data_IF_020984654360
#
_entry.id   IF_020984654360
#
_cell.length_a   1.000
_cell.length_b   1.000
_cell.length_c   1.000
_cell.angle_alpha   90.00
_cell.angle_beta   90.00
_cell.angle_gamma   90.00
#
_symmetry.space_group_name_H-M   'P 1'
#
loop_
_entity.id
_entity.type
_entity.pdbx_description
1 polymer ?
#
# COMPACT_ATOMS: atom_id res chain seq x y z
N UNK A 1 -44.52 9.25 27.52
CA UNK A 1 -43.99 7.90 26.74
C UNK A 1 -44.66 8.72 25.21
N UNK A 2 -43.91 8.80 24.26
CA UNK A 2 -44.31 9.35 22.93
C UNK A 2 -43.51 9.26 21.99
N UNK A 3 -43.55 8.97 20.94
CA UNK A 3 -42.85 9.08 19.37
C UNK A 3 -41.44 9.14 19.08
N UNK A 4 -40.73 8.68 19.63
CA UNK A 4 -39.55 7.43 18.28
C UNK A 4 -40.89 6.29 18.75
N UNK A 5 -42.07 6.36 17.73
CA UNK A 5 -42.80 5.68 17.26
C UNK A 5 -41.69 4.62 16.62
N UNK A 6 -42.18 2.92 16.01
CA UNK A 6 -41.39 2.28 15.47
C UNK A 6 -40.70 3.08 14.51
N UNK A 7 -41.65 3.53 13.48
CA UNK A 7 -41.25 4.39 12.44
C UNK A 7 -40.47 5.33 12.67
N UNK A 8 -40.14 5.88 13.25
CA UNK A 8 -38.43 7.09 13.71
C UNK A 8 -37.63 6.24 13.57
N UNK A 9 -37.53 5.30 15.05
CA UNK A 9 -36.39 4.15 15.22
C UNK A 9 -35.55 3.64 13.95
N UNK A 10 -36.73 2.93 13.04
CA UNK A 10 -36.46 2.41 11.28
C UNK A 10 -35.72 3.30 11.24
N UNK A 11 -36.50 4.96 10.53
CA UNK A 11 -35.84 5.40 9.69
C UNK A 11 -34.52 6.24 9.81
N UNK A 12 -34.05 6.33 11.43
CA UNK A 12 -32.58 6.88 12.18
C UNK A 12 -31.63 5.30 11.83
N UNK A 13 -32.12 4.28 12.21
CA UNK A 13 -31.23 3.36 11.55
C UNK A 13 -31.16 2.80 10.44
N UNK A 14 -31.98 3.18 9.73
CA UNK A 14 -31.58 3.61 8.00
C UNK A 14 -30.85 4.26 7.43
N UNK A 15 -30.90 5.47 7.99
CA UNK A 15 -30.14 6.94 7.99
C UNK A 15 -28.54 6.52 8.43
N UNK A 16 -28.49 5.84 9.84
CA UNK A 16 -26.58 5.67 9.74
C UNK A 16 -26.46 4.35 9.44
N UNK A 17 -27.11 3.47 9.00
CA UNK A 17 -26.85 2.30 8.20
C UNK A 17 -26.40 2.37 6.94
N UNK A 18 -26.82 3.82 6.24
CA UNK A 18 -26.67 4.08 4.40
C UNK A 18 -25.17 4.82 4.45
N UNK A 19 -24.40 5.33 6.00
CA UNK A 19 -23.38 5.98 5.90
C UNK A 19 -21.98 5.18 5.22
N UNK A 20 -21.32 5.75 4.13
CA UNK A 20 -20.28 5.11 3.71
C UNK A 20 -19.16 5.07 5.00
N UNK A 21 -18.23 5.50 5.46
CA UNK A 21 -17.44 5.76 6.40
C UNK A 21 -18.09 6.51 7.89
N UNK A 22 -16.81 6.54 8.41
CA UNK A 22 -16.96 7.19 10.41
C UNK A 22 -17.33 8.31 9.63
N UNK A 23 -16.76 9.42 9.41
CA UNK A 23 -17.15 10.58 8.93
C UNK A 23 -18.42 10.93 8.60
N UNK A 24 -18.75 10.49 7.44
CA UNK A 24 -19.86 10.50 7.42
C UNK A 24 -20.88 10.30 8.58
N UNK A 25 -20.61 9.03 8.65
CA UNK A 25 -21.60 8.27 10.33
C UNK A 25 -21.77 9.45 11.03
N UNK A 26 -20.93 9.85 11.65
CA UNK A 26 -20.42 11.01 12.65
C UNK A 26 -21.12 12.37 12.15
N UNK A 27 -21.17 12.75 11.49
CA UNK A 27 -22.30 14.22 10.26
C UNK A 27 -23.27 13.47 10.55
N UNK A 28 -24.12 12.56 10.38
CA UNK A 28 -25.37 11.91 10.39
C UNK A 28 -25.88 11.92 11.53
N UNK A 29 -25.05 11.51 12.68
CA UNK A 29 -25.25 11.39 13.95
C UNK A 29 -25.45 12.66 15.04
N UNK A 30 -24.32 13.73 14.70
CA UNK A 30 -25.10 15.23 14.68
C UNK A 30 -26.38 15.64 14.15
N UNK A 31 -26.52 15.23 12.74
CA UNK A 31 -27.67 15.99 12.65
C UNK A 31 -29.08 15.66 13.38
N UNK A 32 -28.89 14.05 13.60
CA UNK A 32 -29.89 13.61 14.28
C UNK A 32 -30.23 13.93 15.51
N UNK A 33 -29.22 14.02 16.08
CA UNK A 33 -29.28 14.67 17.68
C UNK A 33 -29.13 15.65 18.21
N UNK A 34 -29.31 16.70 17.14
CA UNK A 34 -29.68 18.11 16.66
C UNK A 34 -30.78 18.28 16.02
N UNK A 35 -31.52 17.56 15.27
CA UNK A 35 -33.00 17.56 14.80
C UNK A 35 -33.91 16.98 16.36
N UNK A 36 -33.33 16.41 17.27
CA UNK A 36 -34.10 15.75 18.25
C UNK A 36 -33.80 16.67 19.38
N UNK A 37 -32.87 17.21 19.19
CA UNK A 37 -33.02 17.94 20.39
C UNK A 37 -32.34 17.85 21.32
N UNK A 38 -31.43 16.49 21.57
CA UNK A 38 -30.66 16.00 22.23
C UNK A 38 -29.36 16.34 22.51
N UNK A 39 -28.73 16.96 21.79
CA UNK A 39 -27.24 17.40 21.59
C UNK A 39 -27.12 18.25 20.70
N UNK A 40 -25.95 19.45 20.90
CA UNK A 40 -25.38 20.12 19.89
C UNK A 40 -24.62 20.09 19.07
N UNK A 41 -24.15 19.13 19.79
CA UNK A 41 -22.62 18.08 18.43
C UNK A 41 -22.70 16.51 19.45
N UNK A 42 -22.03 15.86 18.36
CA UNK A 42 -21.66 14.63 18.42
C UNK A 42 -20.64 14.14 17.77
N UNK A 43 -19.76 13.32 18.44
CA UNK A 43 -18.84 12.76 17.87
C UNK A 43 -18.19 10.99 18.20
N UNK A 44 -17.38 11.14 17.00
CA UNK A 44 -17.46 9.29 17.25
C UNK A 44 -15.87 9.33 17.50
N UNK A 45 -15.34 8.75 18.84
CA UNK A 45 -14.13 8.19 18.96
C UNK A 45 -13.70 6.66 19.09
N UNK A 46 -13.05 6.15 17.93
CA UNK A 46 -12.28 4.94 18.15
C UNK A 46 -11.19 4.55 19.13
N UNK A 47 -10.81 3.57 19.20
CA UNK A 47 -9.70 3.31 20.06
C UNK A 47 -8.97 2.07 18.99
N UNK A 48 -7.57 2.43 18.91
CA UNK A 48 -6.81 0.96 18.27
C UNK A 48 -5.47 0.61 19.22
N UNK A 49 -6.39 -0.20 19.42
CA UNK A 49 -5.30 -1.17 20.58
C UNK A 49 -3.84 -1.20 20.19
N UNK A 50 -3.80 -2.12 18.97
CA UNK A 50 -2.58 -2.12 18.34
C UNK A 50 -1.41 -0.70 18.22
N UNK A 51 -2.29 0.50 17.75
CA UNK A 51 -1.15 1.57 17.57
C UNK A 51 -1.23 2.52 18.93
N UNK A 52 -2.57 2.10 20.18
CA UNK A 52 -2.49 3.01 21.20
C UNK A 52 -2.61 4.54 20.58
N UNK A 53 -3.66 4.71 19.73
CA UNK A 53 -4.10 6.10 18.80
C UNK A 53 -5.57 5.81 19.01
N UNK A 54 -6.12 6.66 18.85
CA UNK A 54 -7.21 7.00 19.03
C UNK A 54 -7.75 8.12 17.40
N UNK A 55 -8.70 7.97 16.57
CA UNK A 55 -9.20 8.65 16.15
C UNK A 55 -10.59 9.16 16.43
N UNK A 56 -10.92 10.45 16.05
CA UNK A 56 -11.94 11.02 16.38
C UNK A 56 -12.45 12.07 14.97
N UNK A 57 -13.53 11.59 14.89
CA UNK A 57 -14.76 12.07 14.09
C UNK A 57 -15.71 13.12 14.24
N UNK A 58 -15.86 14.12 13.68
CA UNK A 58 -17.13 15.01 14.31
C UNK A 58 -17.49 15.97 12.93
N UNK A 59 -18.18 16.69 12.82
CA UNK A 59 -18.81 17.81 12.52
C UNK A 59 -18.67 19.52 12.89
N UNK A 60 -17.66 19.58 12.11
CA UNK A 60 -18.07 21.27 12.89
C UNK A 60 -18.36 22.12 11.94
N UNK A 61 -19.40 23.41 12.55
CA UNK A 61 -20.27 24.06 12.23
C UNK A 61 -20.29 24.70 11.05
N UNK A 62 -19.44 24.83 9.83
CA UNK A 62 -19.32 24.79 8.62
C UNK A 62 -19.97 23.40 7.85
N UNK A 63 -19.89 22.80 8.74
CA UNK A 63 -20.30 21.24 7.71
C UNK A 63 -19.33 20.65 7.14
N UNK A 64 -17.83 21.15 7.58
CA UNK A 64 -17.01 20.12 7.42
C UNK A 64 -17.08 18.97 8.00
N UNK A 65 -16.34 17.94 7.92
CA UNK A 65 -15.76 16.92 8.26
C UNK A 65 -14.70 16.64 9.10
N UNK A 66 -14.48 17.03 10.76
CA UNK A 66 -12.94 16.79 10.91
C UNK A 66 -13.06 15.65 11.24
N UNK A 67 -11.88 14.80 10.96
CA UNK A 67 -10.60 13.87 11.41
C UNK A 67 -9.57 14.12 11.87
N UNK A 68 -9.05 13.57 13.14
CA UNK A 68 -7.96 14.01 13.95
C UNK A 68 -7.29 12.43 14.76
N UNK A 69 -6.46 12.10 14.37
CA UNK A 69 -5.55 10.73 15.18
C UNK A 69 -4.49 11.27 16.10
N UNK A 70 -4.34 11.49 17.49
CA UNK A 70 -3.34 11.39 18.43
C UNK A 70 -3.15 10.83 19.23
N UNK A 71 -2.05 10.23 19.36
CA UNK A 71 -1.37 9.17 20.51
C UNK A 71 -1.34 10.00 21.68
N UNK A 72 -1.21 11.25 21.60
CA UNK A 72 -0.97 12.18 23.30
C UNK A 72 -2.22 12.20 24.08
N UNK A 73 -3.30 13.35 23.50
CA UNK A 73 -4.53 13.82 23.31
C UNK A 73 -5.60 12.58 23.89
N UNK A 74 -6.15 12.09 22.76
CA UNK A 74 -7.40 11.17 22.97
C UNK A 74 -7.13 10.12 23.48
N UNK A 75 -6.13 9.61 23.78
CA UNK A 75 -5.66 8.14 24.40
C UNK A 75 -5.63 8.35 25.99
N UNK A 76 -5.36 9.92 26.33
CA UNK A 76 -5.96 9.73 27.77
C UNK A 76 -6.73 10.70 27.89
N UNK A 77 -7.71 11.25 27.48
CA UNK A 77 -9.05 11.55 27.28
C UNK A 77 -10.46 10.89 27.75
N UNK A 78 -11.21 11.01 27.38
CA UNK A 78 -12.42 10.54 27.62
C UNK A 78 -12.73 9.12 27.34
N UNK A 79 -12.08 8.97 26.35
CA UNK A 79 -12.08 7.34 25.72
C UNK A 79 -11.33 6.40 26.23
N UNK A 80 -10.50 6.95 26.91
CA UNK A 80 -9.50 5.73 27.68
C UNK A 80 -10.05 5.31 28.67
N UNK A 81 -11.06 6.25 29.51
CA UNK A 81 -11.71 5.74 30.92
C UNK A 81 -13.15 4.64 30.67
N UNK A 82 -13.40 5.20 29.82
CA UNK A 82 -14.62 4.29 29.13
C UNK A 82 -14.00 2.94 29.04
N UNK A 83 -12.63 2.68 27.84
CA UNK A 83 -12.16 1.79 27.75
C UNK A 83 -11.65 0.88 28.96
N UNK A 84 -11.16 1.48 30.35
CA UNK A 84 -10.58 1.09 31.61
C UNK A 84 -12.31 0.40 32.46
N UNK A 85 -13.19 1.21 32.01
CA UNK A 85 -14.38 1.24 32.88
C UNK A 85 -15.81 1.53 32.03
N UNK A 86 -16.32 0.71 31.55
CA UNK A 86 -17.54 0.74 30.55
C UNK A 86 -18.50 1.31 31.25
N UNK A 87 -18.53 2.37 31.55
CA UNK A 87 -19.99 2.64 32.72
C UNK A 87 -19.47 4.78 31.53
N UNK A 88 -20.88 4.89 30.98
CA UNK A 88 -21.30 6.42 30.45
C UNK A 88 -20.69 7.37 31.44
N UNK A 89 -20.17 8.29 30.41
CA UNK A 89 -19.32 9.57 31.79
C UNK A 89 -20.07 10.82 31.39
N UNK A 90 -19.84 11.38 32.21
CA UNK A 90 -21.15 12.53 32.51
C UNK A 90 -20.22 13.53 33.16
N UNK A 91 -20.47 14.98 32.62
CA UNK A 91 -19.91 15.97 33.49
C UNK A 91 -20.26 17.63 32.65
N UNK A 92 -19.90 18.29 33.29
CA UNK A 92 -19.90 20.00 33.00
C UNK A 92 -18.72 20.35 32.64
N UNK A 93 -18.31 21.02 31.99
CA UNK A 93 -17.04 22.17 31.07
C UNK A 93 -16.06 22.38 32.83
N UNK A 94 -16.64 22.70 33.49
CA UNK A 94 -15.59 22.85 34.27
C UNK A 94 -14.79 21.33 35.02
N UNK A 95 -15.86 20.21 35.20
CA UNK A 95 -15.73 19.00 35.88
C UNK A 95 -14.48 18.34 34.38
N UNK A 96 -14.94 18.40 33.13
CA UNK A 96 -14.36 18.20 32.21
C UNK A 96 -12.86 19.09 32.09
N UNK A 97 -12.29 20.11 32.65
CA UNK A 97 -11.68 21.03 32.30
C UNK A 97 -10.65 20.40 33.69
N UNK A 98 -11.10 20.12 34.52
CA UNK A 98 -10.16 19.51 35.67
C UNK A 98 -9.87 18.37 35.63
N UNK A 99 -10.74 17.22 34.95
CA UNK A 99 -10.18 15.81 34.39
C UNK A 99 -8.91 15.92 33.79
N UNK A 100 -9.22 16.78 32.76
CA UNK A 100 -8.60 16.81 31.39
C UNK A 100 -8.34 18.09 31.01
N UNK A 101 -6.80 19.13 31.42
CA UNK A 101 -6.72 20.17 31.20
C UNK A 101 -6.48 20.32 29.72
N UNK A 102 -5.58 19.82 29.44
CA UNK A 102 -4.98 20.14 28.03
C UNK A 102 -5.80 19.25 26.98
N UNK A 103 -7.15 19.05 26.80
CA UNK A 103 -7.79 18.98 26.10
C UNK A 103 -8.87 20.00 26.44
N UNK A 104 -9.52 20.40 27.16
CA UNK A 104 -10.17 21.30 27.71
C UNK A 104 -9.57 22.83 26.69
N UNK A 105 -8.14 23.08 26.53
CA UNK A 105 -7.43 24.16 26.12
C UNK A 105 -7.29 23.75 24.68
N UNK A 106 -7.62 22.58 24.38
CA UNK A 106 -7.34 22.43 22.69
C UNK A 106 -8.09 23.02 22.08
N UNK A 107 -7.90 23.01 20.18
CA UNK A 107 -8.87 23.85 19.80
C UNK A 107 -10.67 22.40 19.21
N UNK A 108 -10.52 21.19 19.74
CA UNK A 108 -10.98 20.31 19.76
C UNK A 108 -12.54 20.52 20.39
N UNK A 109 -11.86 21.06 21.31
CA UNK A 109 -13.29 21.55 22.64
C UNK A 109 -13.25 23.13 22.44
N UNK A 110 -14.59 23.01 22.73
CA UNK A 110 -15.18 24.94 23.48
C UNK A 110 -16.21 24.60 24.33
N UNK A 111 -15.98 26.03 25.73
CA UNK A 111 -16.98 25.57 26.48
C UNK A 111 -18.30 25.13 26.55
N UNK A 112 -18.48 24.46 27.00
CA UNK A 112 -20.16 23.45 26.94
C UNK A 112 -20.41 23.29 27.81
N UNK A 113 -21.83 23.37 28.22
CA UNK A 113 -22.81 23.17 29.36
C UNK A 113 -22.40 21.56 30.11
N UNK A 114 -23.24 20.62 28.97
CA UNK A 114 -22.53 19.21 29.47
C UNK A 114 -21.73 18.82 28.61
N UNK A 115 -21.44 17.27 28.78
CA UNK A 115 -21.09 16.60 27.62
C UNK A 115 -20.90 15.37 28.89
N UNK A 116 -21.45 14.25 27.51
CA UNK A 116 -21.51 13.09 27.71
C UNK A 116 -20.85 12.01 26.92
N UNK A 117 -19.97 11.09 27.27
CA UNK A 117 -19.69 9.89 26.37
C UNK A 117 -20.29 8.58 26.92
N UNK A 118 -20.43 7.78 25.68
CA UNK A 118 -21.05 6.45 26.42
C UNK A 118 -20.40 5.64 25.21
N UNK A 119 -19.83 4.29 25.33
CA UNK A 119 -19.31 3.20 25.18
C UNK A 119 -20.15 2.73 23.96
N UNK A 120 -18.95 2.87 22.72
CA UNK A 120 -18.86 1.89 21.68
C UNK A 120 -18.51 0.82 21.73
N UNK A 121 -19.80 -0.59 21.66
CA UNK A 121 -19.50 -1.86 22.46
C UNK A 121 -20.46 -2.63 21.47
N UNK A 122 -19.85 -3.88 21.07
CA UNK A 122 -20.67 -4.90 20.54
C UNK A 122 -20.06 -6.21 20.55
N UNK A 123 -20.69 -7.19 21.34
CA UNK A 123 -20.51 -8.18 21.89
C UNK A 123 -19.84 -8.49 22.88
N UNK A 124 -19.97 -7.22 23.67
CA UNK A 124 -19.26 -6.69 25.30
C UNK A 124 -18.00 -6.57 24.56
N UNK A 125 -17.21 -6.07 23.78
CA UNK A 125 -15.92 -5.48 23.37
C UNK A 125 -16.40 -3.85 23.10
N UNK A 126 -15.71 -3.30 23.75
CA UNK A 126 -15.16 -1.81 23.71
C UNK A 126 -14.38 -1.82 22.59
N UNK A 127 -14.78 -0.75 21.73
CA UNK A 127 -13.55 -0.43 20.85
C UNK A 127 -13.46 0.99 20.61
N UNK A 128 -14.39 2.12 21.44
CA UNK A 128 -14.85 3.40 21.39
C UNK A 128 -15.67 4.10 22.10
N UNK A 129 -16.08 5.54 21.71
CA UNK A 129 -17.14 6.13 22.42
C UNK A 129 -17.60 7.35 21.35
N UNK A 130 -18.85 7.01 21.82
CA UNK A 130 -19.73 8.56 21.27
C UNK A 130 -20.17 9.24 22.03
N UNK A 131 -19.61 10.57 21.90
CA UNK A 131 -19.25 12.12 22.49
C UNK A 131 -20.85 12.66 22.23
N UNK A 132 -21.42 13.31 22.89
CA UNK A 132 -22.37 14.35 22.91
C UNK A 132 -22.61 15.24 23.70
N UNK A 133 -22.55 16.46 23.23
CA UNK A 133 -22.31 17.96 23.44
C UNK A 133 -23.59 18.79 23.55
N UNK A 134 -23.57 19.21 24.65
CA UNK A 134 -25.10 20.23 25.07
C UNK A 134 -24.65 21.58 24.99
N UNK A 135 -24.88 23.08 24.57
CA UNK A 135 -24.10 24.28 25.35
C UNK A 135 -24.79 24.70 26.33
N UNK A 136 -26.28 24.27 26.88
CA UNK A 136 -26.94 24.92 27.60
C UNK A 136 -26.85 24.32 28.63
N UNK A 137 -26.34 24.63 30.01
CA UNK A 137 -26.53 24.21 31.37
C UNK A 137 -27.45 23.37 32.25
N UNK A 138 -27.72 22.72 31.35
CA UNK A 138 -29.80 21.46 31.47
C UNK A 138 -28.68 20.14 31.16
N UNK A 139 -28.30 19.40 32.36
CA UNK A 139 -28.03 17.82 32.11
C UNK A 139 -29.27 17.04 31.34
N UNK A 140 -29.03 15.74 30.86
CA UNK A 140 -29.56 15.00 30.41
C UNK A 140 -30.83 14.57 31.22
N UNK A 141 -32.29 14.56 30.88
CA UNK A 141 -33.20 13.56 31.97
C UNK A 141 -32.67 12.33 31.70
N UNK A 142 -33.51 10.95 32.48
CA UNK A 142 -33.29 9.91 32.29
C UNK A 142 -33.55 9.38 30.70
N UNK A 143 -35.18 9.94 30.20
CA UNK A 143 -35.11 9.53 29.02
C UNK A 143 -34.51 9.86 27.94
N UNK A 144 -34.25 11.38 27.80
CA UNK A 144 -33.11 11.71 27.08
C UNK A 144 -32.06 11.11 26.48
N UNK A 145 -31.31 10.49 28.27
CA UNK A 145 -30.63 9.78 28.37
C UNK A 145 -30.54 8.38 27.56
N UNK A 146 -31.92 7.29 27.83
CA UNK A 146 -31.71 6.10 26.94
C UNK A 146 -32.20 6.35 25.67
N UNK A 147 -32.16 7.55 25.08
CA UNK A 147 -32.46 7.79 23.41
C UNK A 147 -30.96 8.06 23.29
N UNK A 148 -30.18 8.54 24.02
CA UNK A 148 -28.89 8.49 23.04
C UNK A 148 -28.08 7.57 23.44
N UNK A 149 -28.68 6.56 24.31
CA UNK A 149 -27.83 5.02 24.57
C UNK A 149 -28.52 4.24 23.03
N UNK A 150 -29.61 4.55 22.76
CA UNK A 150 -30.14 4.11 21.31
C UNK A 150 -29.49 4.39 20.42
N UNK A 151 -29.07 5.49 20.50
CA UNK A 151 -28.41 6.18 18.86
C UNK A 151 -26.97 5.45 19.02
N UNK A 152 -26.22 5.25 20.23
CA UNK A 152 -25.20 4.98 20.55
C UNK A 152 -24.75 3.02 20.18
N UNK A 153 -25.83 2.80 20.41
CA UNK A 153 -25.74 0.68 20.08
C UNK A 153 -25.69 0.63 18.67
N UNK A 154 -26.74 1.79 17.66
CA UNK A 154 -27.04 1.82 16.68
C UNK A 154 -25.32 1.94 16.10
N UNK A 155 -24.86 3.37 16.37
CA UNK A 155 -23.75 3.91 16.22
C UNK A 155 -22.63 2.78 15.91
N UNK A 156 -22.34 2.02 17.43
CA UNK A 156 -21.69 1.23 17.63
C UNK A 156 -21.59 -0.18 16.36
N UNK A 157 -22.98 -0.59 16.25
CA UNK A 157 -22.78 -1.77 14.96
C UNK A 157 -22.21 -1.05 13.55
N UNK A 158 -22.67 -0.16 13.41
CA UNK A 158 -22.65 0.63 12.05
C UNK A 158 -21.17 0.68 12.50
N UNK A 159 -20.78 1.09 13.47
CA UNK A 159 -19.15 2.13 13.02
C UNK A 159 -18.10 0.88 12.79
N UNK A 160 -18.58 -0.51 13.46
CA UNK A 160 -17.68 -1.93 13.49
C UNK A 160 -17.91 -2.25 12.28
N UNK A 161 -19.20 -2.68 11.44
CA UNK A 161 -19.54 -2.59 9.94
C UNK A 161 -18.58 -1.89 9.37
N UNK A 162 -18.35 -0.52 9.31
CA UNK A 162 -17.61 0.33 8.57
C UNK A 162 -15.92 0.07 8.92
N UNK A 163 -15.45 -0.48 9.90
CA UNK A 163 -14.07 -0.63 10.36
C UNK A 163 -13.75 -2.23 9.85
N UNK A 164 -14.57 -3.34 9.81
CA UNK A 164 -14.48 -4.27 9.24
C UNK A 164 -14.45 -4.44 7.94
N UNK A 165 -14.92 -3.70 7.28
CA UNK A 165 -15.19 -3.31 5.82
C UNK A 165 -13.41 -3.15 5.37
N UNK A 166 -13.27 -1.86 6.05
CA UNK A 166 -11.88 -1.60 6.08
C UNK A 166 -11.06 -2.15 5.53
N UNK A 167 -10.75 -2.96 7.26
CA UNK A 167 -9.68 -4.05 7.29
C UNK A 167 -9.89 -5.33 6.45
N UNK A 168 -11.01 -5.73 5.97
CA UNK A 168 -11.13 -7.01 5.24
C UNK A 168 -10.79 -6.38 4.08
N UNK A 169 -10.91 -5.42 3.28
CA UNK A 169 -10.71 -4.86 1.84
C UNK A 169 -8.94 -4.87 1.85
N UNK A 170 -8.26 -4.32 3.01
CA UNK A 170 -7.01 -4.25 2.78
C UNK A 170 -5.88 -5.66 3.30
N UNK A 171 -6.76 -6.28 3.80
CA UNK A 171 -6.29 -8.14 3.82
C UNK A 171 -6.39 -8.26 2.83
N UNK A 172 -7.53 -8.51 1.90
CA UNK A 172 -8.01 -8.77 0.31
C UNK A 172 -6.99 -8.43 -0.59
N UNK A 173 -6.47 -7.49 -0.22
CA UNK A 173 -5.30 -6.41 -1.36
C UNK A 173 -3.90 -6.99 -0.91
N UNK A 174 -3.67 -6.85 0.22
CA UNK A 174 -2.50 -7.80 0.21
C UNK A 174 -2.54 -9.29 -0.12
N UNK A 175 -4.03 -10.04 0.36
CA UNK A 175 -3.26 -11.52 -0.14
C UNK A 175 -3.24 -11.44 -1.67
N UNK A 176 -4.52 -10.88 -2.52
CA UNK A 176 -4.27 -10.37 -4.09
C UNK A 176 -2.86 -10.56 -4.37
N UNK A 177 -2.25 -9.11 -3.92
CA UNK A 177 -0.87 -8.57 -4.45
C UNK A 177 0.26 -10.04 -4.55
N UNK A 178 -0.21 -10.79 -3.16
CA UNK A 178 1.15 -12.11 -2.53
C UNK A 178 0.97 -12.73 -3.67
N UNK A 179 -0.66 -13.41 -4.23
CA UNK A 179 -0.80 -14.49 -5.28
C UNK A 179 -0.37 -14.11 -6.33
N UNK A 180 -0.28 -12.79 -6.30
CA UNK A 180 0.20 -12.55 -7.97
C UNK A 180 1.63 -12.34 -8.04
N UNK A 181 2.04 -12.03 -6.71
CA UNK A 181 4.06 -12.55 -6.83
C UNK A 181 4.36 -13.44 -6.48
N UNK A 182 3.56 -14.17 -6.08
CA UNK A 182 3.80 -15.95 -6.24
C UNK A 182 3.48 -16.66 -8.16
N UNK A 183 2.79 -15.81 -8.46
CA UNK A 183 2.46 -16.25 -9.58
C UNK A 183 3.55 -15.46 -10.73
N UNK A 184 4.28 -14.52 -10.52
CA UNK A 184 4.80 -14.23 -11.55
C UNK A 184 6.44 -14.82 -11.42
N UNK A 185 6.55 -15.10 -9.91
CA UNK A 185 7.41 -15.91 -9.56
C UNK A 185 8.09 -17.82 -10.14
N UNK A 186 6.34 -18.17 -10.02
CA UNK A 186 6.31 -19.70 -10.39
C UNK A 186 6.31 -19.36 -12.00
N UNK A 187 5.91 -18.21 -12.64
CA UNK A 187 5.93 -18.34 -14.56
C UNK A 187 7.40 -18.19 -14.61
N UNK A 188 7.98 -17.02 -14.00
CA UNK A 188 9.91 -17.06 -14.20
C UNK A 188 10.27 -18.58 -13.93
N UNK A 189 10.08 -19.35 -12.67
CA UNK A 189 10.99 -20.45 -12.80
C UNK A 189 10.34 -21.60 -13.51
N UNK A 190 9.34 -21.13 -14.15
CA UNK A 190 9.00 -22.52 -15.36
C UNK A 190 9.74 -22.21 -16.69
N UNK A 191 9.62 -21.08 -17.00
CA UNK A 191 10.31 -20.46 -18.04
C UNK A 191 11.69 -21.31 -18.35
N UNK A 192 12.02 -20.81 -17.48
CA UNK A 192 13.88 -20.73 -16.66
C UNK A 192 13.90 -22.40 -16.64
N UNK A 193 13.45 -23.07 -16.40
CA UNK A 193 13.68 -25.06 -16.11
C UNK A 193 13.22 -25.70 -17.33
N UNK A 194 12.33 -24.84 -18.21
CA UNK A 194 11.87 -25.38 -19.61
C UNK A 194 13.54 -25.21 -21.13
N UNK A 195 14.10 -24.41 -20.47
CA UNK A 195 15.26 -24.03 -21.69
C UNK A 195 16.26 -24.03 -21.41
N UNK A 196 17.20 -24.70 -22.12
CA UNK A 196 18.57 -24.48 -22.49
C UNK A 196 19.40 -23.70 -23.25
N UNK A 197 18.59 -23.35 -24.51
CA UNK A 197 18.84 -22.33 -25.01
C UNK A 197 18.72 -20.80 -24.21
N UNK A 198 20.07 -19.93 -24.79
CA UNK A 198 19.96 -18.34 -24.02
C UNK A 198 18.82 -17.84 -24.72
N UNK A 199 18.95 -17.79 -25.91
CA UNK A 199 17.64 -16.70 -26.91
C UNK A 199 16.10 -17.01 -26.48
N UNK A 200 15.86 -18.39 -26.86
CA UNK A 200 14.82 -18.76 -25.58
C UNK A 200 14.27 -18.92 -24.80
N UNK A 201 15.44 -18.57 -23.64
CA UNK A 201 15.56 -18.04 -21.72
C UNK A 201 14.68 -16.94 -21.60
N UNK A 202 15.87 -15.78 -22.66
CA UNK A 202 15.70 -14.57 -22.49
C UNK A 202 13.96 -14.21 -23.01
N UNK A 203 13.50 -14.52 -24.28
CA UNK A 203 12.43 -14.53 -24.23
C UNK A 203 11.52 -14.58 -23.74
N UNK A 204 11.73 -16.20 -23.38
CA UNK A 204 10.35 -16.18 -22.41
C UNK A 204 10.49 -15.65 -20.58
N UNK A 205 11.64 -15.32 -20.35
CA UNK A 205 12.12 -14.52 -19.12
C UNK A 205 11.20 -13.15 -19.33
N UNK A 206 11.72 -12.57 -20.44
CA UNK A 206 10.83 -11.02 -21.13
C UNK A 206 9.67 -11.05 -21.23
N UNK A 207 9.10 -11.78 -21.91
CA UNK A 207 7.51 -12.02 -21.59
C UNK A 207 6.71 -12.40 -20.25
N UNK A 208 7.49 -12.80 -19.40
CA UNK A 208 6.76 -12.94 -18.04
C UNK A 208 7.18 -11.10 -17.08
N UNK A 209 8.11 -10.96 -17.43
CA UNK A 209 8.46 -9.52 -17.05
C UNK A 209 7.69 -8.49 -17.37
N UNK A 210 7.42 -8.49 -18.99
CA UNK A 210 6.64 -7.27 -19.02
C UNK A 210 5.28 -7.86 -19.11
N UNK A 211 4.67 -8.95 -19.39
CA UNK A 211 3.21 -9.23 -18.63
C UNK A 211 3.15 -8.31 -17.41
N UNK A 212 3.58 -9.19 -16.48
CA UNK A 212 3.46 -8.55 -15.17
C UNK A 212 3.78 -6.87 -14.61
N UNK A 213 5.08 -6.28 -14.99
CA UNK A 213 5.28 -4.92 -14.63
C UNK A 213 5.12 -4.22 -16.04
N UNK A 214 4.34 -4.91 -16.88
CA UNK A 214 4.32 -4.04 -18.28
C UNK A 214 5.60 -3.06 -18.67
N UNK A 215 6.74 -3.59 -18.66
CA UNK A 215 8.15 -3.26 -18.86
C UNK A 215 8.43 -3.20 -20.67
N UNK A 216 8.80 -1.79 -20.45
CA UNK A 216 8.90 -1.50 -22.45
C UNK A 216 9.75 -2.39 -23.16
N UNK A 217 10.97 -2.29 -22.12
CA UNK A 217 12.43 -2.87 -22.91
C UNK A 217 12.81 -3.17 -22.21
N UNK A 218 13.58 -5.53 -22.55
CA UNK A 218 14.04 -6.17 -21.34
C UNK A 218 15.10 -6.00 -22.18
N UNK A 219 16.54 -6.52 -21.19
CA UNK A 219 17.92 -7.48 -21.79
C UNK A 219 18.66 -7.88 -20.82
N UNK A 220 19.60 -9.00 -21.36
CA UNK A 220 20.52 -9.61 -20.16
C UNK A 220 21.72 -9.25 -20.74
N UNK A 221 22.51 -8.77 -20.26
CA UNK A 221 24.08 -8.54 -20.49
C UNK A 221 24.26 -9.75 -20.06
N UNK A 222 25.31 -10.52 -20.41
CA UNK A 222 26.16 -10.81 -20.30
C UNK A 222 27.77 -11.07 -20.90
N UNK A 223 28.87 -11.40 -20.08
CA UNK A 223 30.19 -11.67 -20.54
C UNK A 223 30.56 -12.50 -21.87
N UNK A 224 30.95 -11.82 -22.31
CA UNK A 224 31.41 -12.84 -24.18
C UNK A 224 32.36 -13.26 -23.76
N UNK A 225 32.73 -14.23 -24.77
CA UNK A 225 34.01 -15.26 -24.85
C UNK A 225 35.08 -14.47 -25.06
N UNK A 226 35.11 -13.44 -25.33
CA UNK A 226 36.07 -12.68 -26.29
C UNK A 226 36.25 -10.94 -24.52
N UNK A 227 37.22 -11.32 -23.81
CA UNK A 227 37.32 -10.34 -22.99
C UNK A 227 37.18 -9.09 -23.23
N UNK A 228 36.33 -8.43 -22.67
CA UNK A 228 36.36 -6.70 -22.60
C UNK A 228 35.02 -6.80 -23.31
N UNK A 229 34.02 -7.72 -23.58
CA UNK A 229 32.79 -7.83 -24.64
C UNK A 229 31.57 -8.36 -23.68
N UNK A 230 30.27 -7.77 -24.16
CA UNK A 230 29.28 -7.83 -23.65
C UNK A 230 28.60 -8.65 -25.06
N UNK A 231 27.83 -10.13 -24.29
CA UNK A 231 26.51 -10.43 -25.53
C UNK A 231 25.42 -9.73 -24.42
N UNK A 232 24.25 -8.79 -25.55
CA UNK A 232 23.06 -8.52 -25.02
C UNK A 232 22.26 -8.98 -25.78
N UNK A 233 21.59 -9.61 -25.33
CA UNK A 233 20.19 -10.15 -25.36
C UNK A 233 18.97 -9.45 -25.21
N UNK A 234 18.39 -8.62 -25.78
CA UNK A 234 17.11 -7.69 -25.91
C UNK A 234 15.87 -8.14 -26.55
N UNK A 235 14.64 -7.37 -25.66
CA UNK A 235 13.42 -7.58 -26.23
C UNK A 235 12.62 -6.45 -26.04
N UNK A 236 11.81 -5.87 -26.85
CA UNK A 236 11.57 -4.41 -26.88
C UNK A 236 10.01 -4.74 -27.12
N UNK A 237 8.88 -4.03 -26.06
CA UNK A 237 7.63 -4.11 -26.69
C UNK A 237 7.01 -2.63 -26.97
N UNK A 238 7.88 -1.59 -27.82
CA UNK A 238 7.13 -0.95 -27.93
C UNK A 238 6.00 -0.73 -28.93
N UNK A 239 6.14 -1.90 -29.48
CA UNK A 239 4.64 -2.55 -30.46
C UNK A 239 4.31 -3.47 -29.76
N UNK A 240 3.13 -3.73 -28.91
CA UNK A 240 2.78 -4.98 -28.25
C UNK A 240 2.37 -6.33 -29.16
N UNK A 241 2.06 -5.95 -30.56
CA UNK A 241 1.64 -6.58 -31.86
C UNK A 241 2.49 -7.35 -31.79
N UNK A 242 3.87 -6.64 -32.36
CA UNK A 242 5.44 -7.66 -32.73
C UNK A 242 6.31 -7.35 -31.51
N UNK A 243 6.50 -7.86 -30.23
CA UNK A 243 7.79 -7.85 -30.16
C UNK A 243 9.22 -8.06 -30.64
N UNK A 244 9.90 -7.18 -30.97
CA UNK A 244 11.27 -7.04 -31.71
C UNK A 244 12.27 -7.83 -30.10
N UNK A 245 13.03 -9.14 -31.23
CA UNK A 245 14.30 -9.61 -29.84
C UNK A 245 15.36 -9.30 -31.22
N UNK A 246 16.65 -8.96 -30.61
CA UNK A 246 17.98 -8.32 -30.91
C UNK A 246 18.73 -9.09 -30.24
N UNK A 247 20.02 -9.34 -30.55
CA UNK A 247 21.25 -9.93 -29.76
C UNK A 247 22.64 -9.13 -30.80
N UNK A 248 23.30 -8.53 -29.82
CA UNK A 248 24.50 -7.68 -30.27
C UNK A 248 25.56 -8.16 -29.04
N UNK A 249 26.61 -7.80 -29.84
CA UNK A 249 28.20 -8.01 -28.94
C UNK A 249 28.55 -6.20 -28.92
N UNK A 250 29.07 -6.02 -28.03
CA UNK A 250 29.50 -4.42 -27.72
C UNK A 250 30.58 -4.60 -26.97
N UNK A 251 31.20 -3.46 -26.52
CA UNK A 251 32.35 -3.29 -25.85
C UNK A 251 31.95 -3.07 -24.01
N UNK A 252 32.17 -3.79 -23.42
CA UNK A 252 32.41 -3.70 -21.63
C UNK A 252 31.97 -2.26 -21.36
N UNK A 253 33.04 -1.47 -21.42
CA UNK A 253 33.91 -0.36 -20.86
C UNK A 253 32.57 0.90 -21.58
N UNK A 254 32.52 1.65 -21.05
CA UNK A 254 31.50 3.09 -20.90
C UNK A 254 30.26 2.20 -20.76
N UNK A 255 29.92 1.28 -20.48
CA UNK A 255 28.53 0.65 -20.50
C UNK A 255 27.83 0.96 -19.11
N UNK A 256 26.42 1.21 -18.62
CA UNK A 256 25.81 1.18 -17.70
C UNK A 256 25.75 0.03 -17.51
N UNK A 257 26.04 -1.47 -17.94
CA UNK A 257 25.97 -2.65 -17.23
C UNK A 257 27.68 -3.07 -16.50
N UNK A 258 28.88 -2.16 -16.66
CA UNK A 258 29.96 -2.20 -16.22
C UNK A 258 30.01 -1.67 -15.29
N UNK A 259 29.23 -0.46 -15.06
CA UNK A 259 29.11 0.37 -13.43
C UNK A 259 28.61 -1.00 -12.57
N UNK A 260 27.35 -2.08 -13.45
CA UNK A 260 26.56 -3.15 -12.05
C UNK A 260 27.95 -4.14 -11.77
N UNK A 261 28.81 -4.37 -13.23
CA UNK A 261 29.40 -5.28 -12.54
C UNK A 261 30.59 -5.51 -12.25
N UNK A 262 30.73 -4.05 -11.57
CA UNK A 262 31.72 -3.61 -10.94
C UNK A 262 31.37 -3.18 -9.22
N UNK A 263 30.02 -2.72 -9.01
CA UNK A 263 29.50 -2.48 -8.09
C UNK A 263 28.84 -3.82 -7.41
N UNK A 264 27.98 -4.54 -8.27
CA UNK A 264 27.21 -5.87 -7.71
C UNK A 264 25.70 -5.26 -7.14
N UNK A 265 25.53 -3.60 -7.27
CA UNK A 265 24.78 -3.80 -6.65
C UNK A 265 23.59 -2.87 -7.81
N UNK A 266 22.27 -2.88 -7.34
CA UNK A 266 21.45 -2.53 -8.20
C UNK A 266 21.63 -1.19 -8.69
N UNK A 267 21.25 -0.69 -9.96
CA UNK A 267 21.43 0.90 -10.34
C UNK A 267 19.88 1.48 -11.05
N UNK A 268 19.39 2.24 -10.12
CA UNK A 268 18.21 2.76 -10.99
C UNK A 268 18.13 4.00 -11.33
N UNK A 269 18.36 4.23 -12.58
CA UNK A 269 17.85 6.17 -13.00
C UNK A 269 16.73 6.14 -13.78
N UNK A 270 16.98 7.71 -13.08
CA UNK A 270 15.90 8.52 -13.84
C UNK A 270 16.66 9.44 -14.75
N UNK A 271 16.09 8.86 -16.39
CA UNK A 271 16.80 9.88 -17.11
C UNK A 271 16.15 11.06 -17.35
N UNK A 272 15.33 11.62 -16.53
CA UNK A 272 14.60 12.85 -16.93
C UNK A 272 15.45 13.68 -16.10
N UNK A 273 16.22 13.52 -15.04
CA UNK A 273 17.68 13.69 -14.67
C UNK A 273 19.36 13.65 -14.96
N UNK A 274 19.47 15.16 -15.06
CA UNK A 274 20.90 15.14 -16.21
C UNK A 274 21.94 14.02 -16.15
N UNK A 275 21.72 13.17 -16.01
CA UNK A 275 22.93 12.05 -15.68
C UNK A 275 23.60 11.31 -16.92
N UNK A 276 24.68 11.71 -17.00
CA UNK A 276 25.47 11.10 -18.27
C UNK A 276 25.08 9.56 -18.35
N UNK A 277 24.46 9.38 -19.58
CA UNK A 277 23.70 8.33 -20.00
C UNK A 277 25.11 7.68 -21.08
N UNK A 278 25.80 6.70 -21.20
CA UNK A 278 26.89 5.78 -21.22
C UNK A 278 26.52 5.86 -23.11
N UNK A 279 27.42 5.81 -24.06
CA UNK A 279 27.38 6.27 -25.51
C UNK A 279 26.31 5.32 -26.22
N UNK A 280 26.28 3.90 -25.48
CA UNK A 280 25.74 2.99 -25.88
C UNK A 280 24.31 2.87 -25.99
N UNK A 281 23.81 3.09 -24.26
CA UNK A 281 22.41 3.37 -23.97
C UNK A 281 21.61 4.61 -24.56
N UNK A 282 22.44 5.62 -25.00
CA UNK A 282 22.19 6.85 -25.08
C UNK A 282 21.59 6.40 -27.04
N UNK A 283 22.67 5.42 -27.95
CA UNK A 283 22.26 4.70 -29.29
C UNK A 283 20.92 4.07 -29.02
N UNK A 284 20.64 2.99 -27.87
CA UNK A 284 19.51 2.64 -27.58
C UNK A 284 18.19 3.24 -27.61
N UNK A 285 17.90 4.19 -26.46
CA UNK A 285 17.52 5.01 -26.62
C UNK A 285 16.77 5.79 -27.99
N UNK A 286 17.75 6.48 -28.30
CA UNK A 286 17.46 6.81 -29.83
C UNK A 286 16.78 5.96 -30.79
N UNK A 287 17.13 4.79 -30.65
CA UNK A 287 16.57 3.75 -31.41
C UNK A 287 14.92 3.30 -31.07
N UNK A 288 14.79 3.95 -29.68
CA UNK A 288 12.99 3.47 -29.15
C UNK A 288 12.80 4.92 -29.26
N UNK A 289 12.86 5.83 -29.95
CA UNK A 289 12.35 6.95 -30.04
C UNK A 289 12.32 8.09 -28.23
N UNK A 290 13.39 8.10 -27.53
CA UNK A 290 13.73 8.54 -26.45
C UNK A 290 12.16 8.60 -25.82
N UNK A 291 11.85 7.65 -25.68
CA UNK A 291 10.44 7.77 -24.71
C UNK A 291 10.41 6.93 -23.33
N UNK A 292 11.76 6.07 -23.21
CA UNK A 292 12.48 5.60 -21.80
C UNK A 292 12.56 6.92 -21.27
N UNK A 293 11.82 6.98 -19.64
CA UNK A 293 12.40 7.84 -18.93
C UNK A 293 13.05 7.19 -17.47
N UNK A 294 13.26 5.58 -17.49
CA UNK A 294 13.44 4.98 -16.39
C UNK A 294 14.37 3.77 -16.54
N UNK A 295 15.53 3.74 -15.65
CA UNK A 295 16.12 2.08 -16.19
C UNK A 295 16.36 1.25 -14.67
N UNK A 296 16.05 -0.16 -15.13
CA UNK A 296 16.91 -0.65 -13.65
C UNK A 296 17.38 -1.65 -13.84
N UNK A 297 18.78 -1.63 -13.48
CA UNK A 297 20.12 -2.50 -14.00
C UNK A 297 19.98 -3.28 -12.60
N UNK A 298 19.71 -5.14 -12.90
CA UNK A 298 19.88 -5.59 -11.32
C UNK A 298 20.93 -6.67 -11.94
N UNK A 299 21.84 -7.29 -11.07
CA UNK A 299 23.22 -7.85 -11.23
C UNK A 299 22.14 -9.58 -11.00
N UNK A 300 22.77 -10.16 -11.79
CA UNK A 300 22.10 -11.70 -12.24
C UNK A 300 23.59 -12.27 -11.25
N UNK A 301 23.64 -13.05 -10.52
CA UNK A 301 24.62 -13.35 -9.56
C UNK A 301 24.52 -14.92 -9.20
N UNK A 302 25.12 -16.01 -9.05
CA UNK A 302 25.32 -17.25 -8.76
C UNK A 302 26.67 -17.10 -7.71
N UNK A 303 25.82 -17.29 -6.17
CA UNK A 303 26.72 -17.06 -5.22
C UNK A 303 27.74 -15.94 -5.72
N UNK A 304 28.92 -15.97 -5.12
CA UNK A 304 29.41 -14.84 -5.41
C UNK A 304 30.16 -14.09 -7.06
N UNK A 305 29.47 -15.21 -7.86
CA UNK A 305 30.25 -14.78 -9.25
C UNK A 305 28.80 -13.86 -9.73
N UNK A 306 29.20 -13.36 -10.50
CA UNK A 306 28.63 -12.52 -11.28
C UNK A 306 28.84 -12.71 -12.72
N UNK A 307 27.36 -13.26 -13.06
CA UNK A 307 27.24 -13.80 -14.38
C UNK A 307 26.78 -12.86 -15.47
N UNK A 308 25.46 -12.07 -15.14
CA UNK A 308 25.19 -10.47 -15.78
C UNK A 308 24.91 -10.07 -15.42
N UNK A 309 23.99 -8.90 -16.24
CA UNK A 309 22.44 -7.93 -15.70
C UNK A 309 21.81 -7.54 -16.30
N UNK A 310 20.63 -7.76 -15.86
CA UNK A 310 19.28 -7.66 -16.47
C UNK A 310 19.07 -6.44 -16.23
N UNK A 311 18.65 -5.64 -17.13
CA UNK A 311 18.21 -4.39 -18.11
C UNK A 311 16.85 -4.36 -17.67
N UNK A 312 15.81 -3.73 -17.18
CA UNK A 312 14.56 -2.89 -17.50
C UNK A 312 14.41 -1.17 -17.47
N UNK A 313 13.71 -1.58 -18.95
CA UNK A 313 13.81 -0.17 -19.32
C UNK A 313 11.60 0.41 -19.29
N UNK A 314 11.95 1.18 -19.02
CA UNK A 314 10.25 1.73 -18.69
C UNK A 314 9.69 3.07 -19.14
N UNK A 315 8.65 3.70 -20.34
CA UNK A 315 8.59 4.82 -20.38
C UNK A 315 8.15 5.28 -19.22
N UNK A 316 7.54 5.18 -18.27
CA UNK A 316 6.54 5.70 -17.49
C UNK A 316 7.37 5.67 -16.13
N UNK A 317 7.63 7.03 -15.05
CA UNK A 317 7.76 6.73 -13.77
C UNK A 317 7.72 6.03 -12.84
N UNK A 318 6.61 5.23 -12.58
CA UNK A 318 5.86 5.45 -11.32
C UNK A 318 6.41 3.39 -11.43
N UNK A 319 7.08 2.44 -11.91
CA UNK A 319 6.85 1.01 -12.19
C UNK A 319 7.76 0.65 -11.11
N UNK A 320 9.34 1.30 -10.77
CA UNK A 320 10.18 0.39 -9.72
C UNK A 320 9.86 1.51 -8.61
N UNK A 321 9.11 0.87 -7.83
CA UNK A 321 8.27 1.24 -6.50
C UNK A 321 9.44 0.45 -5.50
N UNK A 322 9.85 0.60 -3.95
CA UNK A 322 10.14 -0.35 -3.16
C UNK A 322 9.86 -2.10 -3.25
N UNK A 323 8.39 -2.15 -3.48
CA UNK A 323 7.81 -3.32 -3.41
C UNK A 323 8.02 -4.00 -4.40
N UNK A 324 8.00 -3.36 -5.61
CA UNK A 324 8.26 -4.06 -6.92
C UNK A 324 10.25 -4.02 -6.81
N UNK A 325 10.74 -3.67 -6.69
CA UNK A 325 12.50 -4.08 -6.69
C UNK A 325 12.85 -4.75 -5.42
N UNK A 326 12.16 -5.37 -4.86
CA UNK A 326 12.08 -6.39 -3.91
C UNK A 326 11.67 -7.85 -4.70
N UNK A 327 10.77 -7.84 -5.52
CA UNK A 327 10.05 -8.72 -6.36
C UNK A 327 11.16 -8.88 -7.31
N UNK A 328 11.32 -7.66 -8.12
CA UNK A 328 12.35 -7.65 -9.61
C UNK A 328 13.85 -8.64 -8.87
N UNK A 329 13.92 -8.61 -7.78
CA UNK A 329 15.49 -9.01 -7.06
C UNK A 329 15.29 -10.19 -7.28
N UNK A 330 14.29 -11.17 -6.74
CA UNK A 330 13.78 -12.48 -6.23
C UNK A 330 13.82 -12.91 -8.08
N UNK A 331 13.26 -12.22 -8.99
CA UNK A 331 13.02 -12.90 -10.24
C UNK A 331 14.81 -12.55 -10.65
N UNK A 332 15.78 -11.76 -10.55
CA UNK A 332 16.70 -11.98 -10.84
C UNK A 332 17.71 -12.71 -11.05
N UNK A 333 17.39 -13.37 -9.20
CA UNK A 333 17.98 -14.51 -8.39
C UNK A 333 17.81 -15.91 -9.08
N UNK A 334 16.29 -15.95 -9.64
CA UNK A 334 15.67 -17.52 -10.59
C UNK A 334 16.57 -16.82 -11.86
N UNK A 335 16.51 -16.13 -12.34
CA UNK A 335 17.52 -16.13 -14.00
C UNK A 335 18.81 -16.17 -13.64
N UNK A 336 19.44 -16.25 -12.48
CA UNK A 336 20.91 -16.09 -12.64
C UNK A 336 21.20 -17.37 -12.45
N UNK A 337 19.81 -18.54 -11.73
CA UNK A 337 20.44 -19.79 -11.15
C UNK A 337 20.10 -20.57 -12.91
N UNK A 338 19.27 -19.97 -13.84
CA UNK A 338 18.83 -20.38 -14.79
C UNK A 338 19.92 -20.75 -15.79
N UNK A 339 20.47 -19.08 -15.56
CA UNK A 339 21.86 -18.62 -16.83
C UNK A 339 22.90 -19.52 -16.31
N UNK A 340 23.41 -19.49 -15.05
CA UNK A 340 24.56 -20.57 -14.00
C UNK A 340 24.09 -22.02 -15.02
N UNK A 341 23.22 -22.86 -15.11
CA UNK A 341 22.51 -23.96 -15.82
C UNK A 341 22.82 -23.76 -17.36
N UNK A 342 22.41 -23.00 -18.01
CA UNK A 342 22.50 -22.98 -19.18
C UNK A 342 23.96 -22.87 -19.85
N UNK A 343 24.78 -21.82 -19.39
CA UNK A 343 25.86 -21.45 -19.67
C UNK A 343 27.03 -22.80 -18.86
N UNK A 344 26.39 -23.99 -18.22
CA UNK A 344 27.07 -25.04 -17.47
C UNK A 344 26.88 -25.84 -18.60
N UNK A 345 25.95 -26.22 -19.17
CA UNK A 345 25.16 -26.65 -20.47
C UNK A 345 25.89 -26.49 -21.76
N UNK A 346 26.25 -25.50 -22.03
CA UNK A 346 26.85 -24.69 -23.05
C UNK A 346 28.59 -25.24 -23.30
N UNK A 347 28.81 -25.08 -21.95
CA UNK A 347 30.24 -25.38 -22.15
C UNK A 347 30.53 -27.01 -22.16
N UNK A 348 29.67 -27.74 -21.51
CA UNK A 348 29.83 -29.39 -21.79
C UNK A 348 29.74 -29.56 -23.23
N UNK A 349 28.90 -29.24 -23.52
CA UNK A 349 27.93 -29.69 -25.02
C UNK A 349 29.79 -28.79 -26.05
N UNK A 350 30.22 -27.70 -25.42
CA UNK A 350 31.36 -27.45 -26.48
C UNK A 350 32.31 -28.07 -26.31
N UNK A 351 32.75 -28.94 -25.04
CA UNK A 351 34.05 -29.43 -24.33
C UNK A 351 33.75 -30.84 -25.32
N UNK A 352 32.27 -31.47 -25.10
CA UNK A 352 32.05 -32.58 -26.06
C UNK A 352 32.71 -32.65 -27.43
N UNK A 353 32.21 -31.25 -28.06
CA UNK A 353 32.58 -31.48 -29.68
C UNK A 353 33.98 -31.36 -29.76
N UNK A 354 34.79 -30.62 -29.20
CA UNK A 354 36.27 -30.51 -29.10
C UNK A 354 36.65 -32.08 -29.19
N UNK A 355 36.19 -32.74 -28.16
CA UNK A 355 36.80 -33.78 -28.28
C UNK A 355 35.96 -35.12 -29.36
N UNK A 356 35.40 -34.57 -29.82
CA UNK A 356 35.06 -35.28 -31.25
C UNK A 356 35.59 -35.19 -32.34
N UNK A 357 36.32 -33.64 -32.22
CA UNK A 357 37.03 -33.68 -33.26
C UNK A 357 38.28 -33.97 -33.31
N UNK A 358 38.72 -33.98 -32.00
CA UNK A 358 40.21 -34.23 -31.87
C UNK A 358 40.71 -35.83 -32.10
N UNK A 359 39.64 -37.08 -31.73
CA UNK A 359 39.40 -38.19 -32.20
C UNK A 359 39.35 -38.53 -33.52
#
# INVERSE_FOLDING_TARGET
MSDLGQQGLFDITRTLLQQPDLGALSDALTRLVRQSALADSAAIVLWHSATHRASYFSTRDNGKIFEYEDETFLAHGPVRRILSRPEALHCNFDQFRQAWPKLAESNLYHPFGHYSMLPLAVEGQIFGGCEFIRDTDQPWSEAEYERLHTFTQIVAVVAEQIQSRVTNNVDYDLLSRERDNFRILVAITNAVLSRLDMDELVSDVSKEIHHYFKIDAISIALRGNRKGKLNIYSTHYLDEANPAHEQSEVDEAGTLSERVFKSKEILLLNLNEQDPVAPYERMLFNTWGNKIQTLCLLPLMSGNTMLGVLKLAQCDEAVFTTANLKLLRQIAERISIALDNALAYQEIHRLKERLVDEN
#
